data_IF_550922972938
#
_entry.id   IF_550922972938
#
_cell.length_a   1.000
_cell.length_b   1.000
_cell.length_c   1.000
_cell.angle_alpha   90.00
_cell.angle_beta   90.00
_cell.angle_gamma   90.00
#
_symmetry.space_group_name_H-M   'P 1'
#
loop_
_entity.id
_entity.type
_entity.pdbx_description
1 polymer ?
#
# COMPACT_ATOMS: atom_id res chain seq x y z
N UNK A 1 -1.31 -26.22 15.26
CA UNK A 1 -2.32 -25.73 13.67
C UNK A 1 -2.52 -24.18 14.38
N UNK A 2 -1.79 -23.29 12.95
CA UNK A 2 -1.91 -21.82 12.88
C UNK A 2 -3.65 -21.87 12.51
N UNK A 3 -4.25 -20.93 13.27
CA UNK A 3 -5.89 -20.60 13.30
C UNK A 3 -5.05 -19.16 12.59
N UNK A 4 -5.71 -18.87 11.29
CA UNK A 4 -5.51 -17.76 10.74
C UNK A 4 -6.85 -16.83 11.35
N UNK A 5 -6.97 -15.95 11.93
CA UNK A 5 -7.72 -15.05 12.49
C UNK A 5 -8.14 -14.10 11.66
N UNK A 6 -8.95 -14.17 10.45
CA UNK A 6 -8.63 -13.48 9.25
C UNK A 6 -9.80 -12.08 10.08
N UNK A 7 -9.23 -11.01 9.87
CA UNK A 7 -9.80 -9.36 10.19
C UNK A 7 -9.39 -9.16 8.39
N UNK A 8 -10.31 -8.94 7.86
CA UNK A 8 -9.51 -7.95 6.44
C UNK A 8 -10.18 -6.85 6.64
N UNK A 9 -9.30 -5.93 6.65
CA UNK A 9 -9.43 -4.41 6.96
C UNK A 9 -9.15 -4.07 5.18
N UNK A 10 -10.92 -3.07 5.46
CA UNK A 10 -11.18 -2.76 3.69
C UNK A 10 -10.06 -2.15 3.10
N UNK A 11 -9.77 -2.80 1.72
CA UNK A 11 -9.27 -1.54 0.88
C UNK A 11 -9.96 -0.35 0.58
N UNK A 12 -9.07 0.99 0.59
CA UNK A 12 -9.18 1.86 0.00
C UNK A 12 -8.15 1.81 -1.49
N UNK A 13 -9.28 1.91 -2.35
CA UNK A 13 -9.06 1.93 -4.06
C UNK A 13 -8.74 3.49 -4.02
N UNK A 14 -7.79 4.19 -3.69
CA UNK A 14 -7.81 5.65 -4.74
C UNK A 14 -8.84 5.49 -6.17
N UNK A 15 -9.93 5.59 -5.87
CA UNK A 15 -10.76 6.08 -7.69
C UNK A 15 -10.99 7.56 -6.79
N UNK A 16 -10.36 8.63 -6.95
CA UNK A 16 -11.35 10.22 -7.26
C UNK A 16 -12.41 9.92 -7.94
N UNK A 17 -13.38 9.68 -6.94
CA UNK A 17 -14.81 10.42 -7.08
C UNK A 17 -15.90 8.99 -7.10
N UNK A 18 -15.59 7.51 -6.55
CA UNK A 18 -16.69 6.60 -5.82
C UNK A 18 -16.22 6.77 -4.59
N UNK A 19 -17.94 6.85 -3.75
CA UNK A 19 -18.22 6.15 -2.53
C UNK A 19 -17.99 5.17 -2.12
N UNK A 20 -17.27 5.04 -0.80
CA UNK A 20 -16.80 3.02 -0.81
C UNK A 20 -18.02 2.64 0.00
N UNK A 21 -18.07 1.80 -0.73
CA UNK A 21 -18.83 -0.01 -0.42
C UNK A 21 -17.63 -0.61 0.13
N UNK A 22 -17.73 -0.99 1.19
CA UNK A 22 -16.71 -2.39 2.14
C UNK A 22 -17.42 -2.82 1.14
N UNK A 23 -16.68 -3.83 0.35
CA UNK A 23 -16.72 -4.81 -0.14
C UNK A 23 -15.95 -5.97 0.66
N UNK A 24 -16.48 -6.96 0.99
CA UNK A 24 -16.18 -8.30 1.81
C UNK A 24 -14.49 -8.71 0.88
N UNK A 25 -13.24 -8.69 1.10
CA UNK A 25 -12.39 -9.41 0.24
C UNK A 25 -12.28 -10.98 0.19
N UNK A 26 -12.34 -11.29 -0.59
CA UNK A 26 -12.15 -12.65 -1.29
C UNK A 26 -10.67 -13.05 -1.25
N UNK A 27 -10.15 -13.94 -0.12
CA UNK A 27 -9.06 -13.98 0.14
C UNK A 27 -8.26 -14.69 -1.36
N UNK A 28 -9.34 -15.50 -1.59
CA UNK A 28 -8.55 -16.26 -2.98
C UNK A 28 -8.58 -16.14 -4.06
N UNK A 29 -9.20 -15.12 -4.07
CA UNK A 29 -9.14 -14.22 -5.33
C UNK A 29 -8.22 -13.10 -5.53
N UNK A 30 -7.49 -12.49 -4.14
CA UNK A 30 -6.53 -11.61 -3.94
C UNK A 30 -4.99 -12.09 -4.56
N UNK A 31 -5.03 -13.30 -3.95
CA UNK A 31 -3.71 -14.11 -4.16
C UNK A 31 -3.48 -14.28 -5.88
N UNK A 32 -3.85 -14.49 -6.84
CA UNK A 32 -3.94 -14.52 -8.21
C UNK A 32 -3.93 -13.09 -8.51
N UNK A 33 -4.77 -11.69 -7.97
CA UNK A 33 -4.73 -10.65 -8.43
C UNK A 33 -3.67 -9.13 -7.80
N UNK A 34 -2.90 -10.11 -6.76
CA UNK A 34 -2.19 -8.90 -5.91
C UNK A 34 -0.53 -9.33 -6.51
N UNK A 35 0.12 -8.19 -6.48
CA UNK A 35 1.78 -8.44 -6.12
C UNK A 35 1.76 -7.56 -4.85
N UNK A 36 2.74 -8.12 -4.18
CA UNK A 36 3.17 -7.40 -2.52
C UNK A 36 4.30 -7.09 -3.07
N UNK A 37 4.70 -5.89 -2.32
CA UNK A 37 5.78 -4.70 -2.89
C UNK A 37 6.96 -5.37 -2.66
N UNK A 38 8.13 -5.78 -3.02
CA UNK A 38 9.28 -6.14 -2.70
C UNK A 38 10.39 -5.45 -3.43
N UNK A 39 11.60 -5.19 -2.43
CA UNK A 39 12.45 -4.20 -3.11
C UNK A 39 13.15 -5.27 -4.46
N UNK A 40 13.13 -4.32 -4.86
CA UNK A 40 14.34 -4.39 -6.81
C UNK A 40 13.22 -5.23 -7.77
N UNK A 41 11.84 -5.64 -7.07
CA UNK A 41 10.53 -6.47 -8.02
C UNK A 41 9.90 -4.94 -8.54
N UNK A 42 10.46 -4.68 -9.88
CA UNK A 42 9.97 -4.03 -10.04
C UNK A 42 8.75 -4.57 -11.08
N UNK A 43 7.45 -3.50 -11.44
CA UNK A 43 5.89 -3.96 -11.90
C UNK A 43 6.40 -3.75 -13.65
N UNK A 44 5.85 -4.53 -14.35
CA UNK A 44 5.79 -5.10 -15.59
C UNK A 44 4.63 -4.48 -16.42
N UNK A 45 4.90 -4.51 -18.12
CA UNK A 45 3.12 -3.86 -18.36
C UNK A 45 2.25 -4.71 -18.56
N UNK A 46 2.59 -6.46 -18.09
CA UNK A 46 1.99 -7.15 -17.79
C UNK A 46 1.31 -7.50 -16.57
N UNK A 47 1.97 -6.39 -16.10
CA UNK A 47 0.57 -6.58 -14.16
C UNK A 47 -0.43 -5.49 -14.54
N UNK A 48 -0.46 -4.85 -15.51
CA UNK A 48 -1.52 -3.81 -15.71
C UNK A 48 -2.95 -4.38 -16.42
N UNK A 49 -3.93 -5.36 -15.54
CA UNK A 49 -4.66 -6.25 -16.28
C UNK A 49 -5.89 -5.48 -16.42
N UNK A 50 -6.08 -4.65 -15.99
CA UNK A 50 -7.69 -3.93 -15.67
C UNK A 50 -8.15 -3.42 -16.94
N UNK A 51 -9.27 -2.86 -16.81
CA UNK A 51 -10.27 -2.39 -18.11
C UNK A 51 -9.37 -0.98 -18.44
N UNK A 52 -8.82 -0.46 -19.87
CA UNK A 52 -8.73 0.67 -19.81
C UNK A 52 -9.19 2.17 -19.44
N UNK A 53 -8.89 3.14 -19.15
CA UNK A 53 -9.49 4.24 -18.84
C UNK A 53 -8.95 4.66 -19.46
N UNK A 54 -9.50 5.59 -20.69
CA UNK A 54 -9.15 7.16 -21.67
C UNK A 54 -9.08 8.07 -20.87
N UNK A 55 -8.96 8.18 -19.71
CA UNK A 55 -8.44 9.51 -19.21
C UNK A 55 -6.61 9.33 -18.85
N UNK A 56 -6.47 9.12 -18.44
CA UNK A 56 -4.68 8.57 -18.13
C UNK A 56 -3.79 7.79 -18.91
N UNK A 57 -2.70 8.22 -18.98
CA UNK A 57 -1.82 7.08 -19.59
C UNK A 57 -1.23 5.67 -19.19
N UNK A 58 -1.60 5.59 -17.43
CA UNK A 58 -1.79 4.52 -16.65
C UNK A 58 -2.95 4.60 -15.48
N UNK A 59 -2.93 4.07 -14.87
CA UNK A 59 -3.39 4.27 -12.99
C UNK A 59 -2.75 2.56 -12.65
N UNK A 60 -1.95 2.77 -11.81
CA UNK A 60 -1.78 2.08 -10.56
C UNK A 60 -2.59 1.71 -9.50
N UNK A 61 -3.54 0.79 -9.18
CA UNK A 61 -4.19 0.93 -8.14
C UNK A 61 -3.23 0.10 -7.30
N UNK A 62 -2.69 0.95 -6.15
CA UNK A 62 -2.62 0.43 -4.91
C UNK A 62 -3.14 0.25 -3.72
N UNK A 63 -2.31 -0.39 -2.36
CA UNK A 63 -3.03 -0.53 -1.14
C UNK A 63 -2.68 -1.18 -0.12
N UNK A 64 -2.73 -0.40 1.02
CA UNK A 64 -1.90 -0.79 2.58
C UNK A 64 -3.17 -2.46 2.76
N UNK A 65 -2.49 -3.14 3.15
CA UNK A 65 -3.12 -4.79 3.48
C UNK A 65 -2.54 -5.00 4.68
N UNK A 66 -3.50 -5.24 5.76
CA UNK A 66 -3.06 -5.51 7.24
C UNK A 66 -3.83 -7.01 7.62
N UNK A 67 -2.87 -7.54 7.82
CA UNK A 67 -3.32 -9.01 7.82
C UNK A 67 -3.43 -9.57 9.49
N UNK A 68 -3.97 -9.91 10.83
CA UNK A 68 -3.31 -10.45 12.31
C UNK A 68 -2.80 -11.86 11.35
N UNK A 69 -2.08 -12.49 12.29
CA UNK A 69 -1.69 -14.01 12.39
C UNK A 69 -1.04 -14.25 13.61
N UNK A 70 -2.11 -15.42 14.26
CA UNK A 70 -1.90 -15.93 15.19
C UNK A 70 -0.78 -16.75 15.10
N UNK A 71 0.70 -16.68 15.73
CA UNK A 71 1.98 -17.71 15.97
C UNK A 71 1.67 -17.70 17.36
N UNK A 72 1.57 -19.08 17.93
CA UNK A 72 2.79 -19.60 19.60
C UNK A 72 1.59 -18.85 20.54
N UNK A 73 0.74 -18.27 20.30
CA UNK A 73 0.05 -17.25 21.18
C UNK A 73 0.24 -16.19 21.21
N UNK A 74 0.88 -15.35 20.00
CA UNK A 74 1.12 -14.30 20.04
C UNK A 74 0.58 -13.94 19.00
N UNK A 75 0.20 -12.37 19.52
CA UNK A 75 -0.24 -11.76 17.76
C UNK A 75 0.64 -10.92 16.93
N UNK A 76 0.95 -11.64 15.87
CA UNK A 76 1.48 -10.59 14.57
C UNK A 76 0.64 -10.11 13.22
N UNK A 77 1.16 -8.93 13.34
CA UNK A 77 0.47 -8.64 12.00
C UNK A 77 1.09 -8.32 11.27
N UNK A 78 1.29 -8.97 9.80
CA UNK A 78 1.40 -8.58 8.50
C UNK A 78 0.92 -7.36 7.55
N UNK A 79 2.15 -6.55 7.74
CA UNK A 79 1.72 -4.93 7.36
C UNK A 79 2.05 -5.19 5.58
N UNK A 80 1.43 -4.66 4.50
CA UNK A 80 1.70 -4.66 2.98
C UNK A 80 1.14 -3.70 2.19
N UNK A 81 2.27 -3.15 1.37
CA UNK A 81 1.81 -2.48 0.47
C UNK A 81 1.78 -3.56 -1.19
N UNK A 82 0.69 -3.49 -1.64
CA UNK A 82 -0.28 -4.23 -2.68
C UNK A 82 -0.69 -3.51 -3.63
N UNK A 83 -0.50 -3.89 -5.05
CA UNK A 83 -0.55 -3.36 -6.13
C UNK A 83 -1.82 -4.46 -6.98
N UNK A 84 -2.87 -4.05 -7.03
CA UNK A 84 -3.87 -4.79 -7.54
C UNK A 84 -4.28 -5.11 -9.10
N UNK A 85 -3.53 -5.68 -10.05
CA UNK A 85 -3.34 -5.83 -11.31
C UNK A 85 -4.88 -5.79 -12.44
N UNK A 86 -5.93 -6.12 -12.13
CA UNK A 86 -7.21 -6.53 -12.31
C UNK A 86 -7.68 -5.20 -12.07
N UNK A 87 -7.36 -4.22 -11.40
CA UNK A 87 -7.99 -2.53 -11.17
C UNK A 87 -7.18 -1.51 -11.69
N UNK A 88 -5.53 -1.97 -12.27
CA UNK A 88 -4.44 -1.29 -12.77
C UNK A 88 -4.69 -1.01 -14.51
N UNK A 89 -4.49 -0.09 -14.99
CA UNK A 89 -4.61 -0.38 -16.22
C UNK A 89 -3.04 0.97 -17.04
N UNK A 90 -2.81 0.23 -17.80
CA UNK A 90 -1.54 1.39 -18.72
C UNK A 90 -2.06 1.22 -19.98
N UNK A 91 -1.70 2.59 -21.39
CA UNK A 91 -1.92 2.63 -21.96
C UNK A 91 -1.10 2.88 -23.11
N UNK A 92 -0.38 3.72 -22.39
CA UNK A 92 0.77 4.23 -23.27
C UNK A 92 2.32 3.11 -23.13
N UNK A 93 2.30 2.80 -24.13
CA UNK A 93 3.26 2.01 -24.20
C UNK A 93 5.12 2.91 -23.86
N UNK A 94 5.13 3.66 -22.76
CA UNK A 94 5.91 4.09 -22.48
C UNK A 94 6.88 3.94 -21.05
N UNK A 95 8.17 3.60 -21.11
CA UNK A 95 8.89 3.39 -19.82
C UNK A 95 8.84 4.26 -18.77
N UNK A 96 8.88 5.68 -19.17
CA UNK A 96 8.62 6.60 -18.58
C UNK A 96 7.36 6.71 -17.66
N UNK A 97 5.87 6.64 -18.44
CA UNK A 97 5.05 5.99 -17.71
C UNK A 97 4.96 4.97 -16.47
N UNK A 98 5.59 3.87 -17.08
CA UNK A 98 5.94 2.64 -16.13
C UNK A 98 6.40 3.30 -14.99
N UNK A 99 7.39 3.79 -14.94
CA UNK A 99 8.30 4.14 -13.72
C UNK A 99 7.33 4.87 -13.00
N UNK A 100 6.19 5.95 -13.34
CA UNK A 100 5.06 6.75 -12.78
C UNK A 100 4.33 6.22 -11.81
N UNK A 101 4.13 4.38 -12.61
CA UNK A 101 2.76 4.03 -11.73
C UNK A 101 4.17 2.89 -10.87
N UNK A 102 5.12 3.00 -10.82
CA UNK A 102 6.06 2.17 -10.02
C UNK A 102 6.13 2.78 -8.68
N UNK A 103 6.47 4.09 -8.77
CA UNK A 103 6.47 5.34 -7.98
C UNK A 103 5.23 5.18 -6.93
N UNK A 104 4.19 5.21 -7.52
CA UNK A 104 2.60 4.58 -6.90
C UNK A 104 2.89 3.48 -5.79
N UNK A 105 3.37 2.69 -6.51
CA UNK A 105 3.84 1.21 -6.26
C UNK A 105 4.85 1.87 -4.16
N UNK A 106 5.86 2.49 -4.92
CA UNK A 106 6.84 2.82 -3.95
C UNK A 106 6.08 3.40 -2.83
N UNK A 107 5.22 4.50 -3.09
CA UNK A 107 4.40 5.46 -2.06
C UNK A 107 3.74 4.67 -1.13
N UNK A 108 3.40 3.83 -1.58
CA UNK A 108 2.81 2.80 -1.08
C UNK A 108 3.24 1.93 0.01
N UNK A 109 4.39 1.11 -0.28
CA UNK A 109 5.02 0.83 0.24
C UNK A 109 5.99 1.88 1.60
N UNK A 110 6.07 3.10 1.53
CA UNK A 110 6.61 4.18 1.93
C UNK A 110 5.89 4.31 3.51
N UNK A 111 4.57 4.08 2.82
CA UNK A 111 3.03 4.29 3.61
C UNK A 111 2.93 2.58 4.38
N UNK A 112 3.46 1.49 3.65
CA UNK A 112 3.15 0.69 4.51
C UNK A 112 4.57 0.48 6.12
N UNK A 113 5.33 1.27 5.72
CA UNK A 113 6.61 1.48 6.71
C UNK A 113 6.35 2.69 7.60
N UNK A 114 5.21 3.59 7.53
CA UNK A 114 4.82 4.78 8.50
C UNK A 114 4.31 3.73 9.24
N UNK A 115 2.88 3.24 8.94
CA UNK A 115 2.36 2.22 9.59
C UNK A 115 3.11 1.16 10.47
N UNK A 116 3.83 0.05 10.39
CA UNK A 116 4.83 -0.73 10.61
C UNK A 116 5.78 0.46 11.55
N UNK A 117 5.99 1.37 11.39
CA UNK A 117 6.78 2.34 12.52
C UNK A 117 5.69 2.38 13.77
N UNK A 118 4.35 3.32 13.27
CA UNK A 118 3.59 3.47 14.74
C UNK A 118 3.16 2.41 15.35
N UNK A 119 3.14 1.09 14.65
CA UNK A 119 2.96 0.19 15.32
C UNK A 119 3.50 -0.70 16.13
N UNK A 120 5.03 -0.11 15.55
CA UNK A 120 5.87 -1.01 16.54
C UNK A 120 6.39 -0.28 17.70
N UNK A 121 6.12 1.23 17.49
CA UNK A 121 6.79 2.15 18.73
C UNK A 121 5.35 2.14 19.79
N UNK A 122 4.49 1.52 19.51
CA UNK A 122 3.34 2.12 20.27
C UNK A 122 3.32 0.82 21.42
N UNK A 123 3.22 0.87 22.72
CA UNK A 123 2.88 0.52 23.76
C UNK A 123 1.81 -0.11 23.55
N UNK A 124 1.99 -1.42 23.68
CA UNK A 124 0.08 -2.35 23.93
C UNK A 124 0.14 -2.98 24.67
N UNK A 125 0.71 -2.62 26.20
CA UNK A 125 0.42 -3.80 27.33
C UNK A 125 -0.70 -3.41 27.77
N UNK A 126 -1.19 -1.96 27.88
CA UNK A 126 -2.19 -1.75 28.54
C UNK A 126 -3.58 -1.01 27.67
N UNK A 127 -3.44 -1.77 26.41
CA UNK A 127 -4.25 -1.60 25.22
C UNK A 127 -5.15 -2.95 25.74
N UNK A 128 -6.69 -2.59 26.01
CA UNK A 128 -7.70 -2.84 26.61
C UNK A 128 -8.18 -4.11 24.53
N UNK A 129 -8.36 -3.07 23.95
CA UNK A 129 -8.80 -3.59 22.50
C UNK A 129 -8.08 -2.76 21.30
N UNK A 130 -6.57 -3.85 21.21
CA UNK A 130 -5.32 -3.90 20.04
C UNK A 130 -5.82 -3.51 18.84
N UNK A 131 -6.94 -3.94 18.07
CA UNK A 131 -8.28 -4.48 16.91
C UNK A 131 -8.33 -2.45 16.52
N UNK A 132 -9.02 -1.56 17.66
CA UNK A 132 -9.32 -0.75 17.81
C UNK A 132 -8.59 0.23 17.18
N UNK A 133 -7.51 -0.09 17.86
CA UNK A 133 -6.26 0.84 18.16
C UNK A 133 -5.14 0.70 16.73
N UNK A 134 -5.06 -0.51 16.38
CA UNK A 134 -4.21 -0.79 14.90
C UNK A 134 -5.47 -0.38 13.87
N UNK A 135 -7.40 -0.29 13.81
CA UNK A 135 -7.68 0.83 13.12
C UNK A 135 -7.55 1.70 12.91
N UNK A 136 -7.59 2.72 13.59
CA UNK A 136 -7.88 4.03 14.03
C UNK A 136 -5.85 4.24 13.25
N UNK A 137 -4.90 3.66 13.55
CA UNK A 137 -3.36 3.44 13.14
C UNK A 137 -3.82 3.67 11.62
N UNK A 138 -4.32 2.50 10.93
CA UNK A 138 -4.54 2.79 9.92
C UNK A 138 -5.55 3.47 9.03
N UNK A 139 -6.57 3.89 9.51
CA UNK A 139 -7.01 5.12 9.09
C UNK A 139 -6.24 6.45 9.10
N UNK A 140 -5.94 6.31 10.36
CA UNK A 140 -4.49 8.01 10.49
C UNK A 140 -4.15 7.75 8.68
N UNK A 141 -3.06 6.60 8.28
CA UNK A 141 -2.08 6.17 7.71
C UNK A 141 -2.64 6.59 6.12
N UNK A 142 -3.53 5.63 6.28
CA UNK A 142 -4.22 5.60 4.87
C UNK A 142 -5.05 7.03 4.47
N UNK A 143 -4.88 7.87 5.41
CA UNK A 143 -5.49 9.58 4.87
C UNK A 143 -4.27 10.03 4.49
N UNK A 144 -3.47 9.90 4.97
CA UNK A 144 -1.86 10.67 4.82
C UNK A 144 -1.49 10.22 3.46
N UNK A 145 -1.38 9.07 2.69
CA UNK A 145 -1.36 8.00 1.80
C UNK A 145 -1.76 8.59 0.98
N UNK A 146 -3.25 9.17 1.29
CA UNK A 146 -4.19 8.93 -0.37
C UNK A 146 -4.10 10.87 -0.73
N UNK A 147 -3.72 11.41 0.39
CA UNK A 147 -3.48 13.45 0.43
C UNK A 147 -1.80 13.28 -0.47
N UNK A 148 -0.72 12.15 -0.13
CA UNK A 148 0.57 11.94 -0.58
C UNK A 148 0.86 11.80 -1.62
N UNK A 149 -0.71 10.48 -2.41
CA UNK A 149 -0.80 10.28 -3.84
C UNK A 149 -1.25 11.15 -4.46
N UNK A 150 -2.67 11.75 -4.26
CA UNK A 150 -3.07 13.32 -5.21
C UNK A 150 -2.04 14.05 -5.35
N UNK A 151 -1.32 14.83 -4.17
CA UNK A 151 0.44 15.59 -4.44
C UNK A 151 0.58 14.71 -4.97
N UNK A 152 1.30 13.69 -5.36
CA UNK A 152 1.87 13.07 -6.34
C UNK A 152 1.81 13.47 -7.69
N UNK A 153 0.41 13.19 -7.86
CA UNK A 153 -0.13 13.48 -9.34
C UNK A 153 -0.57 14.39 -10.13
N UNK A 154 -0.53 15.61 -8.74
CA UNK A 154 -1.14 16.85 -9.60
C UNK A 154 0.31 17.43 -9.83
N UNK A 155 1.72 16.93 -8.70
CA UNK A 155 2.55 17.68 -8.96
C UNK A 155 3.89 17.58 -10.22
N UNK A 156 3.53 16.24 -10.79
CA UNK A 156 3.45 15.59 -12.02
C UNK A 156 2.42 15.94 -13.00
N UNK A 157 1.69 16.24 -12.98
CA UNK A 157 0.67 16.60 -13.85
C UNK A 157 0.21 15.04 -14.44
N UNK A 158 0.60 13.60 -13.80
CA UNK A 158 -0.27 12.70 -13.65
C UNK A 158 0.95 11.80 -14.87
N UNK A 159 2.23 12.43 -14.45
CA UNK A 159 3.47 11.61 -15.07
C UNK A 159 3.87 12.73 -16.27
N UNK A 160 3.30 13.92 -16.85
CA UNK A 160 3.81 14.42 -17.62
C UNK A 160 4.65 15.60 -17.66
N UNK A 161 5.29 15.32 -16.19
CA UNK A 161 6.05 16.64 -15.67
C UNK A 161 7.58 15.84 -15.25
N UNK A 162 8.84 15.42 -16.31
CA UNK A 162 9.58 14.53 -15.82
C UNK A 162 10.20 15.55 -14.83
N UNK A 163 10.74 16.78 -14.88
CA UNK A 163 11.77 17.66 -13.99
C UNK A 163 10.44 17.38 -12.69
N UNK A 164 9.51 17.04 -12.00
CA UNK A 164 8.79 16.76 -11.11
C UNK A 164 8.87 15.68 -10.65
N UNK A 165 8.70 14.66 -11.67
CA UNK A 165 9.14 13.31 -11.16
C UNK A 165 10.06 13.02 -10.69
N UNK A 166 11.05 13.53 -11.24
CA UNK A 166 12.39 13.13 -10.87
C UNK A 166 12.37 13.69 -8.88
N UNK A 167 11.59 14.56 -8.82
CA UNK A 167 12.10 15.23 -7.57
C UNK A 167 11.22 14.17 -6.33
N UNK A 168 10.06 13.53 -7.01
CA UNK A 168 9.49 12.76 -6.19
C UNK A 168 10.66 11.56 -6.16
N UNK A 169 11.30 10.78 -7.13
CA UNK A 169 11.94 9.77 -6.87
C UNK A 169 12.74 9.91 -5.71
N UNK A 170 13.31 11.04 -5.92
CA UNK A 170 13.92 11.21 -4.81
C UNK A 170 13.77 11.42 -3.82
N UNK A 171 12.84 12.55 -3.29
CA UNK A 171 12.48 12.59 -2.35
C UNK A 171 11.97 11.08 -1.70
N UNK A 172 10.98 10.23 -2.58
CA UNK A 172 10.50 8.59 -1.79
C UNK A 172 11.82 7.60 -1.40
N UNK A 173 12.84 7.60 -2.37
CA UNK A 173 13.74 6.59 -1.98
C UNK A 173 14.47 7.37 -0.94
N UNK A 174 14.98 8.48 -0.52
CA UNK A 174 15.07 9.39 0.73
C UNK A 174 14.71 8.49 1.65
N UNK A 175 13.06 8.88 1.97
CA UNK A 175 12.06 8.71 2.94
C UNK A 175 12.01 6.98 3.23
N UNK A 176 12.22 6.15 2.19
CA UNK A 176 12.27 5.01 2.27
C UNK A 176 13.65 4.29 2.78
N UNK A 177 14.50 5.24 2.85
CA UNK A 177 15.93 4.85 3.19
C UNK A 177 15.62 5.19 4.91
N UNK A 178 15.44 6.00 4.86
CA UNK A 178 15.11 6.43 6.79
C UNK A 178 14.30 5.67 7.80
N UNK A 179 13.06 4.93 6.57
CA UNK A 179 12.40 3.79 7.44
C UNK A 179 13.01 2.51 7.03
N UNK A 180 13.99 1.83 6.77
CA UNK A 180 15.03 1.09 6.13
C UNK A 180 14.89 -0.14 7.40
N UNK A 181 14.63 0.41 8.80
CA UNK A 181 14.24 -0.42 10.00
C UNK A 181 13.07 -1.37 9.95
N UNK A 182 11.89 -0.63 9.02
CA UNK A 182 10.67 -1.17 9.50
C UNK A 182 10.66 -1.86 8.08
N UNK A 183 11.40 -1.98 7.26
CA UNK A 183 11.14 -2.75 5.77
C UNK A 183 10.64 -4.27 6.14
N UNK A 184 10.60 -5.32 6.99
CA UNK A 184 9.90 -5.97 7.23
C UNK A 184 8.68 -5.82 7.46
N UNK A 185 8.23 -6.61 6.69
CA UNK A 185 6.72 -6.43 6.64
C UNK A 185 6.00 -7.38 8.17
N UNK A 186 6.37 -8.37 9.01
CA UNK A 186 5.68 -8.26 10.06
C UNK A 186 6.57 -7.52 10.83
N UNK A 187 5.07 -7.44 11.66
CA UNK A 187 4.77 -6.55 13.09
C UNK A 187 5.14 -7.36 14.87
N UNK A 188 5.32 -7.27 15.30
CA UNK A 188 5.14 -8.05 17.06
C UNK A 188 4.67 -6.74 17.65
N UNK A 189 2.85 -7.51 18.19
CA UNK A 189 2.41 -6.84 19.29
C UNK A 189 2.30 -7.74 20.29
N UNK A 190 3.09 -6.98 20.87
CA UNK A 190 3.66 -7.88 22.18
C UNK A 190 2.45 -7.74 23.35
N UNK A 191 1.96 -8.64 23.92
CA UNK A 191 1.15 -8.44 25.34
C UNK A 191 2.04 -9.10 26.36
N UNK A 192 2.83 -8.33 27.52
CA UNK A 192 3.35 -8.88 28.30
C UNK A 192 2.27 -8.76 29.12
#
# INVERSE_FOLDING_TARGET
MKKILLFVFTFLICLSGYAQKSEKVNMKKLKGDTIIWQKDSLLTRDDFKGRVSKQWAGCAVTGLMVIPVETNGNIVFSVQAVFLKSKSNIIQNSDYILKHEQLHFDICELYARKLRQMMSEKDFTKVKNIQIVIQNMYNKVNSEFDKYENKYDDDTNHGENPAKQKVWEDDVASQMKELDKYSSTEVNVVRN
#
